data_IF_707709770951
#
_entry.id   IF_707709770951
#
_cell.length_a   1.000
_cell.length_b   1.000
_cell.length_c   1.000
_cell.angle_alpha   90.00
_cell.angle_beta   90.00
_cell.angle_gamma   90.00
#
_symmetry.space_group_name_H-M   'P 1'
#
loop_
_entity.id
_entity.type
_entity.pdbx_description
1 polymer ?
#
# COMPACT_ATOMS: atom_id res chain seq x y z
N UNK A 1 -13.32 51.52 17.61
CA UNK A 1 -13.85 50.30 18.35
C UNK A 1 -13.43 49.29 17.52
N UNK A 2 -11.94 48.69 17.32
CA UNK A 2 -11.56 47.77 16.30
C UNK A 2 -12.10 46.55 17.08
N UNK A 3 -12.84 45.57 16.00
CA UNK A 3 -12.90 44.00 16.69
C UNK A 3 -12.35 43.37 16.28
N UNK A 4 -11.67 42.77 17.88
CA UNK A 4 -11.08 42.05 18.19
C UNK A 4 -11.66 40.49 17.16
N UNK A 5 -10.89 40.17 16.13
CA UNK A 5 -11.05 38.52 15.34
C UNK A 5 -10.31 37.85 16.39
N UNK A 6 -10.42 36.85 17.12
CA UNK A 6 -10.24 35.68 18.00
C UNK A 6 -9.38 34.79 16.74
N UNK A 7 -8.15 34.59 17.28
CA UNK A 7 -6.85 33.68 16.64
C UNK A 7 -7.29 32.53 16.10
N UNK A 8 -7.64 32.59 14.18
CA UNK A 8 -8.19 31.56 13.78
C UNK A 8 -6.84 30.10 14.03
N UNK A 9 -7.83 29.49 15.31
CA UNK A 9 -7.34 28.09 15.29
C UNK A 9 -6.99 27.22 14.54
N UNK A 10 -5.63 27.10 14.11
CA UNK A 10 -4.61 26.11 13.25
C UNK A 10 -4.33 24.83 13.29
N UNK A 11 -5.79 24.43 13.37
CA UNK A 11 -5.93 22.95 13.61
C UNK A 11 -4.84 21.73 12.69
N UNK A 12 -3.73 21.49 12.95
CA UNK A 12 -2.95 21.00 11.71
C UNK A 12 -3.57 19.54 12.28
N UNK A 13 -3.76 18.95 11.16
CA UNK A 13 -4.29 17.62 10.58
C UNK A 13 -2.97 16.84 9.51
N UNK A 14 -2.74 16.07 10.66
CA UNK A 14 -1.72 15.10 10.19
C UNK A 14 -2.46 13.52 9.15
N UNK A 15 -2.25 14.06 7.51
CA UNK A 15 -2.80 13.66 6.51
C UNK A 15 -1.75 12.00 6.61
N UNK A 16 -2.03 10.88 7.49
CA UNK A 16 -0.76 9.69 7.21
C UNK A 16 -1.60 9.07 5.90
N UNK A 17 -0.52 8.69 4.87
CA UNK A 17 -1.06 8.05 3.76
C UNK A 17 -0.95 6.18 4.11
N UNK A 18 -1.96 6.11 4.65
CA UNK A 18 -2.05 4.58 4.87
C UNK A 18 -1.51 3.76 3.29
N UNK A 19 -0.40 2.58 3.68
CA UNK A 19 0.36 2.11 2.99
C UNK A 19 -0.51 1.20 2.40
N UNK A 20 -0.51 0.93 0.44
CA UNK A 20 -1.18 0.19 -0.05
C UNK A 20 -1.04 -0.94 0.36
N UNK A 21 -0.90 -2.26 1.51
CA UNK A 21 -0.70 -3.57 1.41
C UNK A 21 -1.43 -4.61 0.25
N UNK A 22 -2.56 -4.13 -0.28
CA UNK A 22 -3.68 -5.46 -0.83
C UNK A 22 -3.17 -5.84 -1.86
N UNK A 23 -2.52 -4.71 -3.16
CA UNK A 23 -1.93 -5.22 -4.36
C UNK A 23 -0.73 -6.39 -4.06
N UNK A 24 -0.06 -6.21 -3.08
CA UNK A 24 1.42 -7.18 -2.71
C UNK A 24 0.65 -8.26 -2.14
N UNK A 25 -0.32 -8.56 -1.39
CA UNK A 25 -1.02 -9.69 -1.03
C UNK A 25 -1.80 -10.67 -2.10
N UNK A 26 -2.57 -9.83 -3.13
CA UNK A 26 -3.25 -10.20 -4.26
C UNK A 26 -2.19 -10.99 -4.93
N UNK A 27 -0.98 -10.26 -5.56
CA UNK A 27 0.30 -10.63 -6.31
C UNK A 27 0.78 -11.59 -5.54
N UNK A 28 1.19 -11.71 -4.65
CA UNK A 28 1.64 -12.84 -3.55
C UNK A 28 1.19 -14.52 -3.61
N UNK A 29 -0.65 -14.01 -3.44
CA UNK A 29 -1.06 -15.09 -3.77
C UNK A 29 -1.72 -15.44 -5.01
N UNK A 30 -1.53 -14.92 -6.03
CA UNK A 30 -1.10 -15.05 -7.40
C UNK A 30 -0.02 -16.05 -7.94
N UNK A 31 0.93 -15.46 -6.84
CA UNK A 31 2.03 -16.20 -7.84
C UNK A 31 2.14 -17.81 -6.62
N UNK A 32 1.64 -17.91 -5.80
CA UNK A 32 1.57 -19.06 -5.08
C UNK A 32 0.21 -20.45 -5.59
N UNK A 33 -0.47 -19.39 -6.17
CA UNK A 33 -1.65 -19.99 -6.95
C UNK A 33 -0.91 -20.84 -7.85
N UNK A 34 -0.13 -20.35 -8.62
CA UNK A 34 0.98 -20.43 -9.77
C UNK A 34 1.72 -21.74 -9.71
N UNK A 35 2.74 -21.56 -8.37
CA UNK A 35 3.30 -22.55 -8.15
C UNK A 35 2.37 -23.77 -7.48
N UNK A 36 1.11 -23.87 -6.61
CA UNK A 36 0.34 -24.86 -6.46
C UNK A 36 0.05 -25.56 -8.04
N UNK A 37 -0.33 -25.03 -8.91
CA UNK A 37 -0.73 -25.48 -10.44
C UNK A 37 0.62 -26.01 -10.93
N UNK A 38 1.36 -25.69 -11.00
CA UNK A 38 2.96 -26.15 -11.09
C UNK A 38 3.07 -27.51 -10.50
N UNK A 39 2.88 -27.78 -9.15
CA UNK A 39 3.46 -28.68 -8.82
C UNK A 39 1.85 -29.41 -8.61
N UNK A 40 1.24 -29.40 -9.50
CA UNK A 40 -0.46 -30.26 -9.27
C UNK A 40 0.07 -30.89 -10.87
N UNK A 41 0.14 -30.42 -11.75
CA UNK A 41 0.47 -30.45 -12.95
C UNK A 41 1.01 -30.57 -14.29
N UNK A 42 2.38 -30.30 -13.25
CA UNK A 42 3.70 -30.61 -13.91
C UNK A 42 4.04 -31.53 -14.41
N UNK A 43 3.80 -32.78 -13.35
CA UNK A 43 4.25 -34.05 -13.47
C UNK A 43 3.27 -35.19 -14.46
N UNK A 44 3.41 -36.29 -14.91
CA UNK A 44 2.12 -37.15 -15.39
C UNK A 44 1.10 -37.49 -14.37
N UNK A 45 -0.10 -37.67 -14.45
CA UNK A 45 -1.10 -37.69 -13.62
C UNK A 45 -0.68 -39.15 -13.10
N UNK A 46 -1.21 -39.22 -11.81
CA UNK A 46 -1.09 -40.47 -10.98
C UNK A 46 -2.44 -41.08 -10.26
N UNK A 47 -2.15 -42.28 -10.77
CA UNK A 47 -3.81 -42.87 -10.67
C UNK A 47 -3.82 -43.08 -8.66
N UNK A 48 -3.07 -42.72 -8.35
CA UNK A 48 -3.58 -42.80 -6.68
C UNK A 48 -3.39 -41.64 -6.05
N UNK A 49 -3.40 -40.03 -6.88
CA UNK A 49 -3.39 -39.31 -6.43
C UNK A 49 -4.77 -38.56 -7.07
N UNK A 50 -5.49 -37.77 -7.24
CA UNK A 50 -6.14 -36.57 -7.94
C UNK A 50 -5.59 -35.76 -7.85
N UNK A 51 -5.13 -34.85 -8.96
CA UNK A 51 -4.74 -33.66 -9.46
C UNK A 51 -5.56 -32.35 -8.68
N UNK A 52 -6.79 -32.76 -8.90
CA UNK A 52 -7.74 -31.22 -8.50
C UNK A 52 -7.49 -31.25 -6.85
N UNK A 53 -7.50 -32.42 -5.93
CA UNK A 53 -7.56 -32.60 -4.55
C UNK A 53 -6.09 -32.40 -4.15
N UNK A 54 -4.42 -32.75 -5.09
CA UNK A 54 -3.41 -32.12 -4.90
C UNK A 54 -3.38 -30.79 -4.89
N UNK A 55 -3.99 -30.02 -6.19
CA UNK A 55 -3.79 -28.63 -6.26
C UNK A 55 -4.54 -27.88 -5.50
N UNK A 56 -5.79 -28.16 -4.59
CA UNK A 56 -6.62 -27.70 -3.56
C UNK A 56 -5.77 -27.51 -2.49
N UNK A 57 -4.81 -28.82 -1.97
CA UNK A 57 -4.42 -28.89 -0.90
C UNK A 57 -2.75 -27.68 -1.07
N UNK A 58 -2.36 -27.54 -2.50
CA UNK A 58 -1.21 -27.06 -2.29
C UNK A 58 -1.64 -25.49 -2.25
N UNK A 59 -2.52 -25.31 -3.05
CA UNK A 59 -3.28 -23.92 -3.56
C UNK A 59 -3.23 -23.27 -2.04
N UNK A 60 -4.12 -23.45 -1.17
CA UNK A 60 -3.99 -22.95 0.31
C UNK A 60 -2.75 -22.89 1.33
N UNK A 61 -1.69 -23.40 0.74
CA UNK A 61 -0.48 -23.33 1.48
C UNK A 61 -0.09 -22.03 1.15
N UNK A 62 -0.10 -22.09 -0.80
CA UNK A 62 1.35 -21.35 -1.25
C UNK A 62 -0.01 -20.02 -1.35
N UNK A 63 -1.38 -20.15 -1.70
CA UNK A 63 -1.64 -18.41 -1.96
C UNK A 63 -1.60 -17.94 0.15
N UNK A 64 -1.72 -18.91 0.69
CA UNK A 64 -1.63 -17.85 1.92
C UNK A 64 0.04 -17.90 2.52
N UNK A 65 0.62 -18.51 2.32
CA UNK A 65 2.33 -18.47 2.11
C UNK A 65 2.63 -17.46 1.68
N UNK A 66 2.16 -17.21 0.27
CA UNK A 66 2.67 -15.99 -0.75
C UNK A 66 1.98 -14.83 -0.42
N UNK A 67 0.69 -14.81 -0.03
CA UNK A 67 0.26 -13.52 0.73
C UNK A 67 1.03 -13.40 1.84
N UNK A 68 0.83 -14.02 2.71
CA UNK A 68 2.12 -13.31 3.69
C UNK A 68 3.93 -13.08 3.17
N UNK A 69 4.28 -13.70 2.45
CA UNK A 69 5.64 -13.26 1.50
C UNK A 69 5.31 -11.86 1.22
N UNK A 70 4.26 -11.43 0.42
CA UNK A 70 4.09 -10.48 -0.31
C UNK A 70 3.55 -9.40 0.76
N UNK A 71 2.73 -9.59 1.98
CA UNK A 71 2.86 -8.52 2.87
C UNK A 71 4.30 -8.00 3.48
N UNK A 72 5.25 -9.04 3.89
CA UNK A 72 6.52 -8.88 4.37
C UNK A 72 7.05 -8.00 3.21
N UNK A 73 6.69 -8.14 1.59
CA UNK A 73 7.63 -7.78 1.06
C UNK A 73 7.21 -5.99 1.21
N UNK A 74 6.06 -6.19 0.97
CA UNK A 74 5.15 -4.61 1.03
C UNK A 74 5.45 -3.62 2.11
N UNK A 75 5.72 -4.82 3.46
CA UNK A 75 6.20 -3.76 4.64
C UNK A 75 7.75 -3.43 4.97
N UNK A 76 8.41 -4.11 3.99
CA UNK A 76 10.05 -3.97 3.68
C UNK A 76 9.79 -2.41 2.75
N UNK A 77 9.04 -2.42 1.99
CA UNK A 77 8.97 -1.48 0.67
C UNK A 77 8.73 0.01 1.33
N UNK A 78 7.14 -0.45 2.29
CA UNK A 78 6.72 1.11 2.89
C UNK A 78 7.97 1.33 3.82
N UNK A 79 8.51 0.44 4.57
CA UNK A 79 9.77 0.90 5.41
C UNK A 79 10.68 1.97 4.89
N UNK A 80 10.60 2.22 3.77
CA UNK A 80 12.25 2.57 2.80
C UNK A 80 11.16 3.49 2.14
N UNK A 81 10.31 3.87 1.89
CA UNK A 81 9.24 4.64 0.99
C UNK A 81 8.71 6.03 1.91
N UNK A 82 8.61 5.38 3.32
CA UNK A 82 8.37 6.75 4.50
C UNK A 82 9.45 6.89 4.93
N UNK A 83 10.84 6.23 4.90
CA UNK A 83 12.18 7.18 5.34
C UNK A 83 12.63 8.24 3.61
N UNK A 84 11.76 7.80 2.57
CA UNK A 84 12.15 8.80 1.60
C UNK A 84 11.27 9.93 1.33
N UNK A 85 10.00 9.82 1.60
CA UNK A 85 8.89 10.96 1.64
C UNK A 85 8.98 11.92 2.78
N UNK A 86 10.18 12.24 3.45
CA UNK A 86 10.14 13.14 4.39
C UNK A 86 11.56 13.80 3.71
N UNK A 87 11.54 13.37 2.34
CA UNK A 87 12.70 14.62 1.16
C UNK A 87 11.87 15.34 0.25
N UNK A 88 10.74 15.49 0.48
CA UNK A 88 9.83 16.25 -0.65
C UNK A 88 9.62 17.93 0.30
N UNK A 89 10.49 18.59 -0.23
CA UNK A 89 10.39 19.94 0.57
C UNK A 89 9.35 20.48 -0.07
N UNK A 90 8.51 20.98 0.73
CA UNK A 90 7.07 22.16 1.08
C UNK A 90 8.49 23.70 -0.01
N UNK A 91 7.56 23.54 -0.91
CA UNK A 91 8.32 24.99 -1.28
C UNK A 91 6.67 25.98 -1.14
N UNK A 92 6.54 26.61 0.17
CA UNK A 92 5.99 27.48 0.61
C UNK A 92 5.46 28.49 -0.23
N UNK A 93 4.29 28.27 -1.33
CA UNK A 93 3.95 29.43 -2.24
C UNK A 93 3.61 30.70 -0.94
N UNK A 94 4.35 32.08 -1.60
CA UNK A 94 3.95 33.21 -0.31
C UNK A 94 2.72 33.30 -1.13
N UNK A 95 0.95 33.18 0.30
CA UNK A 95 -0.11 33.98 0.14
C UNK A 95 -0.11 35.34 -1.04
N UNK A 96 -0.34 35.58 -1.83
CA UNK A 96 -0.59 36.79 -2.47
C UNK A 96 -1.34 37.79 -1.21
N UNK A 97 -0.11 39.20 -0.94
CA UNK A 97 -0.80 40.01 -0.34
C UNK A 97 -2.07 40.50 -1.09
N UNK A 98 -3.27 40.99 -0.38
CA UNK A 98 -4.04 41.54 -0.82
C UNK A 98 -3.65 42.90 -1.52
N UNK A 99 -4.27 43.31 -2.44
CA UNK A 99 -4.22 44.64 -3.04
C UNK A 99 -5.15 45.49 -2.07
N UNK A 100 -4.26 46.54 -1.13
CA UNK A 100 -5.04 47.39 -0.28
C UNK A 100 -4.63 48.61 -1.40
N UNK A 101 -5.08 48.83 -2.28
CA UNK A 101 -5.19 49.93 -2.98
C UNK A 101 -5.05 51.26 -2.24
N UNK A 102 -4.38 52.28 -1.85
CA UNK A 102 -5.15 52.87 -1.27
C UNK A 102 -5.74 54.04 -1.65
N UNK A 103 -7.49 54.52 -1.27
CA UNK A 103 -7.84 55.70 -1.96
C UNK A 103 -6.95 57.09 -1.50
N UNK A 104 -7.25 57.71 -3.07
CA UNK A 104 -7.37 58.96 -2.19
C UNK A 104 -9.01 59.70 -3.12
#
# INVERSE_FOLDING_TARGET
MPSEQPPAERREVTVRRAPKYVPFLILGALVGIGAAAVAAYAVPANPSFDAGAVFGFFMVLFAGGGAILGAVLALVLDRRSVRRQERAVVEAVPDSEPDTEPQP
#
